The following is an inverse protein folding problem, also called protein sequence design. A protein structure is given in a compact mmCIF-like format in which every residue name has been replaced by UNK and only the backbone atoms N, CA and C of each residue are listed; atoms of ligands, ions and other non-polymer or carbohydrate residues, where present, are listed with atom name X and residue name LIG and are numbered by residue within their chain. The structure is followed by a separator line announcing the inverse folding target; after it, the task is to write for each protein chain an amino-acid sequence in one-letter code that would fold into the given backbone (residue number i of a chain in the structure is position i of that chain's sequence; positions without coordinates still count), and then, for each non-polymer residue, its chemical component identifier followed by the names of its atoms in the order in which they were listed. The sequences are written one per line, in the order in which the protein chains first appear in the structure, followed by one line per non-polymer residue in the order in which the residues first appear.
data_IF_487572984899
#
_entry.id   IF_487572984899
#
_cell.length_a   1.000
_cell.length_b   1.000
_cell.length_c   1.000
_cell.angle_alpha   90.00
_cell.angle_beta   90.00
_cell.angle_gamma   90.00
#
_symmetry.space_group_name_H-M   'P 1'
#
loop_
_entity.id
_entity.type
_entity.pdbx_description
1 polymer ?
#
# COMPACT_ATOMS: atom_id res chain seq x y z
N UNK A 1 -4.84 40.91 38.43
CA UNK A 1 -5.19 42.64 38.14
C UNK A 1 -7.16 42.98 37.86
N UNK A 2 -8.01 43.03 39.01
CA UNK A 2 -9.13 43.23 39.02
C UNK A 2 -9.11 44.73 38.92
N UNK A 3 -9.81 45.32 37.78
CA UNK A 3 -10.67 46.33 37.67
C UNK A 3 -11.88 46.29 36.61
N UNK A 4 -12.76 46.74 38.47
CA UNK A 4 -12.97 47.89 38.54
C UNK A 4 -14.12 48.80 37.66
N UNK A 5 -15.37 48.68 38.27
CA UNK A 5 -16.69 48.78 37.56
C UNK A 5 -16.69 50.73 37.28
N UNK A 6 -17.71 51.46 36.82
CA UNK A 6 -18.25 52.28 37.45
C UNK A 6 -20.02 51.65 37.57
N UNK A 7 -20.64 52.57 38.47
CA UNK A 7 -22.18 52.38 38.67
C UNK A 7 -22.39 54.04 38.42
N UNK A 8 -23.90 54.17 37.69
CA UNK A 8 -24.32 55.17 37.50
C UNK A 8 -25.40 55.27 38.52
N UNK A 9 -25.96 56.01 39.15
CA UNK A 9 -27.09 56.56 40.07
C UNK A 9 -28.12 57.09 39.69
N UNK A 10 -29.41 56.91 39.84
CA UNK A 10 -29.66 58.36 40.28
C UNK A 10 -31.24 58.19 41.79
N UNK A 11 -30.90 58.98 42.54
CA UNK A 11 -31.06 59.72 43.40
C UNK A 11 -32.88 59.78 43.27
N UNK A 12 -33.07 59.22 44.71
CA UNK A 12 -34.27 59.56 45.19
C UNK A 12 -34.50 60.69 46.26
N UNK A 13 -35.76 61.71 46.32
CA UNK A 13 -35.85 62.32 47.36
C UNK A 13 -36.80 61.68 48.05
N UNK A 14 -36.68 61.07 48.84
CA UNK A 14 -37.19 61.38 50.22
C UNK A 14 -38.74 61.91 51.00
N UNK A 15 -39.40 60.70 51.75
CA UNK A 15 -40.27 61.33 52.44
C UNK A 15 -40.22 60.79 53.85
N UNK A 16 -39.70 61.74 55.11
CA UNK A 16 -40.17 61.10 56.50
C UNK A 16 -40.70 62.30 57.12
N UNK A 17 -41.36 62.11 58.20
CA UNK A 17 -42.54 63.18 59.11
C UNK A 17 -42.13 63.28 60.09
N UNK A 18 -43.22 64.08 61.07
CA UNK A 18 -43.13 64.56 62.25
C UNK A 18 -43.41 66.07 62.51
N UNK A 19 -43.86 66.31 63.48
CA UNK A 19 -45.24 65.87 64.50
C UNK A 19 -45.55 67.55 65.39
N UNK A 20 -46.88 67.01 65.79
CA UNK A 20 -47.32 67.74 66.86
C UNK A 20 -48.19 69.29 66.69
N UNK A 21 -49.28 68.78 67.35
CA UNK A 21 -50.43 70.02 67.42
C UNK A 21 -50.10 70.42 68.58
N UNK A 22 -51.58 71.69 69.25
CA UNK A 22 -52.93 71.75 68.52
C UNK A 22 -52.71 73.83 69.32
N UNK A 23 -54.22 74.02 69.01
CA UNK A 23 -54.92 75.11 69.49
C UNK A 23 -55.71 75.49 68.73
N UNK A 24 -57.45 75.18 68.57
CA UNK A 24 -58.29 75.50 69.60
C UNK A 24 -58.79 76.90 69.45
N UNK A 25 -60.10 76.55 68.58
CA UNK A 25 -61.64 77.17 68.27
C UNK A 25 -61.65 78.67 69.32
N UNK A 26 -62.38 79.35 68.49
CA UNK A 26 -64.03 79.25 68.74
C UNK A 26 -64.46 79.67 66.70
N UNK A 27 -65.39 79.17 66.49
CA UNK A 27 -66.88 79.44 66.30
C UNK A 27 -67.55 80.53 66.31
N UNK A 28 -68.03 81.18 64.97
CA UNK A 28 -68.76 80.75 64.25
C UNK A 28 -69.29 81.74 62.72
N UNK A 29 -70.09 81.93 62.24
CA UNK A 29 -71.50 80.45 61.34
C UNK A 29 -71.47 80.54 59.52
N UNK A 30 -71.67 79.71 59.37
CA UNK A 30 -72.01 79.54 58.09
C UNK A 30 -72.35 80.32 56.75
N UNK A 31 -71.53 80.08 55.62
CA UNK A 31 -72.28 79.72 54.40
C UNK A 31 -71.77 78.33 53.62
N UNK A 32 -73.19 77.55 53.71
CA UNK A 32 -72.88 76.18 52.73
C UNK A 32 -73.90 77.07 51.49
N UNK A 33 -72.51 76.71 50.58
CA UNK A 33 -73.11 77.17 49.31
C UNK A 33 -73.73 76.06 48.60
N UNK A 34 -75.34 76.35 47.94
CA UNK A 34 -76.20 75.41 47.89
C UNK A 34 -75.69 74.47 46.78
N UNK A 35 -75.94 73.18 46.76
CA UNK A 35 -75.73 72.62 45.42
C UNK A 35 -76.70 72.50 44.35
N UNK A 36 -76.65 73.17 43.67
CA UNK A 36 -77.57 73.33 42.73
C UNK A 36 -77.81 72.08 41.93
N UNK A 37 -78.38 71.13 42.67
CA UNK A 37 -79.54 69.86 41.55
C UNK A 37 -80.14 70.54 40.52
N UNK A 38 -79.25 71.09 39.39
CA UNK A 38 -79.40 70.94 37.88
C UNK A 38 -79.46 69.87 37.23
N UNK A 39 -80.02 69.29 36.45
CA UNK A 39 -80.19 68.07 35.60
C UNK A 39 -79.24 68.05 34.47
N UNK A 40 -78.23 69.07 34.22
CA UNK A 40 -77.28 68.91 33.15
C UNK A 40 -75.94 68.93 33.99
N UNK A 41 -75.20 68.92 34.60
CA UNK A 41 -73.63 68.29 35.09
C UNK A 41 -73.70 66.53 35.18
N UNK A 42 -74.82 65.90 35.25
CA UNK A 42 -74.67 64.71 35.11
C UNK A 42 -74.43 63.96 33.55
N UNK A 43 -75.40 64.76 32.29
CA UNK A 43 -75.20 64.64 31.42
C UNK A 43 -74.11 64.50 30.55
N UNK A 44 -73.54 65.71 30.98
CA UNK A 44 -71.96 66.31 30.84
C UNK A 44 -71.22 65.30 31.32
N UNK A 45 -70.80 64.89 32.24
CA UNK A 45 -70.34 63.70 33.13
C UNK A 45 -69.86 62.71 32.43
N UNK A 46 -71.64 62.41 31.73
CA UNK A 46 -71.64 60.57 31.44
C UNK A 46 -71.02 61.34 29.74
N UNK A 47 -71.56 62.26 29.16
CA UNK A 47 -70.44 62.15 28.14
C UNK A 47 -69.23 62.25 27.85
N UNK A 48 -68.59 62.62 28.57
CA UNK A 48 -67.18 62.46 29.14
C UNK A 48 -66.93 61.27 29.58
N UNK A 49 -67.36 60.60 30.49
CA UNK A 49 -67.17 59.30 30.32
C UNK A 49 -67.59 58.11 29.58
N UNK A 50 -68.34 58.49 28.43
CA UNK A 50 -68.45 57.53 27.25
C UNK A 50 -67.17 58.15 26.36
N UNK A 51 -66.64 58.94 25.94
CA UNK A 51 -65.75 59.72 25.13
C UNK A 51 -64.43 58.85 25.75
N UNK A 52 -64.29 58.70 27.25
CA UNK A 52 -63.25 58.01 27.86
C UNK A 52 -63.20 56.62 27.58
N UNK A 53 -64.48 55.37 27.66
CA UNK A 53 -64.89 54.51 27.35
C UNK A 53 -64.44 54.33 25.69
N UNK A 54 -64.72 55.24 25.30
CA UNK A 54 -64.77 54.92 23.32
C UNK A 54 -62.92 55.02 23.15
N UNK A 55 -62.43 56.46 23.93
CA UNK A 55 -60.84 56.38 23.83
C UNK A 55 -60.06 55.46 24.17
N UNK A 56 -60.53 54.70 25.14
CA UNK A 56 -59.71 53.45 25.67
C UNK A 56 -59.93 51.95 25.01
N UNK A 57 -61.76 51.87 24.43
CA UNK A 57 -61.67 50.83 23.58
C UNK A 57 -61.18 50.68 22.13
N UNK A 58 -60.72 52.11 21.57
CA UNK A 58 -60.30 52.18 20.42
C UNK A 58 -58.83 52.33 20.85
N UNK A 59 -58.20 52.21 21.63
CA UNK A 59 -57.02 52.32 22.39
C UNK A 59 -56.43 50.77 22.30
N UNK A 60 -57.11 49.96 23.29
CA UNK A 60 -57.23 48.24 23.20
C UNK A 60 -57.19 47.81 21.91
N UNK A 61 -58.02 48.26 20.74
CA UNK A 61 -58.39 47.71 19.80
C UNK A 61 -56.79 47.95 18.84
N UNK A 62 -56.35 49.22 18.92
CA UNK A 62 -55.33 49.54 18.52
C UNK A 62 -54.15 48.45 18.35
N UNK A 63 -53.76 48.37 19.99
CA UNK A 63 -52.88 47.59 20.67
C UNK A 63 -53.00 45.84 20.57
N UNK A 64 -54.53 45.47 20.13
CA UNK A 64 -54.59 44.17 19.76
C UNK A 64 -54.15 43.89 18.46
N UNK A 65 -54.68 44.87 17.79
CA UNK A 65 -54.07 44.39 16.04
C UNK A 65 -52.87 44.87 15.83
N UNK A 66 -51.78 45.78 16.72
CA UNK A 66 -50.40 45.70 16.35
C UNK A 66 -49.64 44.28 17.16
N UNK A 67 -50.57 43.55 18.05
CA UNK A 67 -49.72 42.15 18.81
C UNK A 67 -50.04 41.29 17.61
N UNK A 68 -51.16 41.16 16.84
CA UNK A 68 -51.39 40.57 15.86
C UNK A 68 -51.12 40.29 14.46
N UNK A 69 -50.30 41.90 14.19
CA UNK A 69 -49.76 41.61 13.15
C UNK A 69 -48.04 41.76 12.87
N UNK A 70 -47.61 41.49 14.69
CA UNK A 70 -46.35 41.21 14.77
C UNK A 70 -46.16 39.76 14.99
N UNK A 71 -47.23 39.08 15.63
CA UNK A 71 -47.32 38.02 15.87
C UNK A 71 -47.42 36.64 14.63
N UNK A 72 -47.96 37.45 13.66
CA UNK A 72 -48.04 36.77 12.34
C UNK A 72 -46.76 37.26 11.59
N UNK A 73 -46.11 38.05 11.59
CA UNK A 73 -44.94 38.20 10.99
C UNK A 73 -44.32 37.40 11.83
N UNK A 74 -43.80 37.38 12.66
CA UNK A 74 -42.59 36.15 13.65
C UNK A 74 -43.05 34.71 12.91
N UNK A 75 -44.38 34.57 13.04
CA UNK A 75 -45.32 33.19 12.60
C UNK A 75 -44.13 32.85 11.14
N UNK A 76 -44.51 33.71 9.88
CA UNK A 76 -44.27 33.93 8.62
C UNK A 76 -42.74 33.66 8.50
N UNK A 77 -41.56 34.45 9.85
CA UNK A 77 -40.25 33.97 9.55
C UNK A 77 -40.15 33.03 10.27
N UNK A 78 -40.77 32.29 11.16
CA UNK A 78 -39.94 31.12 11.53
C UNK A 78 -40.59 30.02 10.53
N UNK A 79 -41.71 30.07 9.28
CA UNK A 79 -41.99 29.03 8.98
C UNK A 79 -40.85 29.40 7.86
N UNK A 80 -40.71 30.91 7.16
CA UNK A 80 -39.17 30.80 6.28
C UNK A 80 -38.09 30.13 6.40
N UNK A 81 -37.58 30.28 7.98
CA UNK A 81 -36.37 29.63 8.70
C UNK A 81 -36.79 28.54 8.98
N UNK A 82 -38.06 28.24 8.90
CA UNK A 82 -38.32 26.42 8.74
C UNK A 82 -37.89 25.83 7.32
N UNK A 83 -38.08 26.46 6.70
CA UNK A 83 -38.46 25.83 5.14
C UNK A 83 -36.98 25.52 4.79
N UNK A 84 -36.07 26.85 5.19
CA UNK A 84 -34.72 27.06 4.60
C UNK A 84 -33.53 26.16 5.61
N UNK A 85 -33.94 26.08 6.67
CA UNK A 85 -33.17 24.74 7.62
C UNK A 85 -33.84 23.68 6.81
N UNK A 86 -34.89 23.32 6.26
CA UNK A 86 -35.26 22.29 5.55
C UNK A 86 -34.21 21.74 4.57
N UNK A 87 -34.58 23.10 3.21
CA UNK A 87 -33.59 23.01 2.62
C UNK A 87 -31.99 22.87 2.28
N UNK A 88 -31.79 23.55 3.59
CA UNK A 88 -30.33 23.00 4.17
C UNK A 88 -30.06 21.92 4.06
N UNK A 89 -31.13 20.98 4.88
CA UNK A 89 -30.70 19.70 5.36
C UNK A 89 -30.82 18.91 3.89
N UNK A 90 -31.38 19.36 2.92
CA UNK A 90 -31.53 18.57 1.55
C UNK A 90 -30.32 18.81 0.73
N UNK A 91 -29.60 20.40 0.70
CA UNK A 91 -28.43 20.52 -0.13
C UNK A 91 -27.52 19.63 0.39
N UNK A 92 -27.57 19.53 2.05
CA UNK A 92 -26.21 19.01 2.52
C UNK A 92 -26.39 17.35 2.33
N UNK A 93 -27.56 16.73 2.39
CA UNK A 93 -27.94 15.36 1.69
C UNK A 93 -27.46 14.87 0.56
N UNK A 94 -27.79 16.19 -0.01
CA UNK A 94 -27.33 15.78 -1.94
C UNK A 94 -26.02 16.04 -1.79
N UNK A 95 -25.30 16.74 -1.33
CA UNK A 95 -23.22 17.21 -1.49
C UNK A 95 -22.76 15.59 -0.57
N UNK A 96 -23.43 15.10 0.66
CA UNK A 96 -23.16 13.93 0.89
C UNK A 96 -23.23 13.00 -0.07
N UNK A 97 -24.30 12.56 -0.83
CA UNK A 97 -24.11 11.46 -1.66
C UNK A 97 -23.59 12.02 -2.78
N UNK A 98 -23.47 12.81 -3.56
CA UNK A 98 -22.04 13.34 -4.29
C UNK A 98 -21.03 13.22 -3.99
N UNK A 99 -20.82 13.12 -2.72
CA UNK A 99 -19.06 12.86 -2.16
C UNK A 99 -19.10 11.35 -2.28
N UNK A 100 -19.77 10.65 -1.42
CA UNK A 100 -20.08 9.40 -1.48
C UNK A 100 -19.91 8.68 -2.80
N UNK A 101 -20.36 9.16 -3.78
CA UNK A 101 -20.33 8.73 -5.01
C UNK A 101 -19.09 8.96 -5.85
N UNK A 102 -18.40 10.24 -5.76
CA UNK A 102 -16.89 10.61 -5.81
C UNK A 102 -16.04 9.75 -5.34
N UNK A 103 -16.32 9.27 -3.99
CA UNK A 103 -15.56 8.69 -3.22
C UNK A 103 -15.59 7.28 -3.71
N UNK A 104 -16.48 6.33 -4.23
CA UNK A 104 -16.60 5.24 -4.80
C UNK A 104 -15.98 5.20 -6.35
N UNK A 105 -15.85 6.28 -6.92
CA UNK A 105 -15.53 6.12 -8.23
C UNK A 105 -13.84 6.39 -8.50
N UNK A 106 -13.42 7.26 -7.22
CA UNK A 106 -12.12 7.16 -7.09
C UNK A 106 -11.53 5.99 -6.34
N UNK A 107 -12.17 4.80 -5.35
CA UNK A 107 -12.13 3.79 -5.51
C UNK A 107 -11.84 2.82 -6.31
N UNK A 108 -12.64 2.85 -7.22
CA UNK A 108 -12.74 2.41 -8.68
C UNK A 108 -11.65 2.62 -9.42
N UNK A 109 -11.07 3.82 -9.49
CA UNK A 109 -10.05 4.36 -10.21
C UNK A 109 -8.74 3.59 -9.70
N UNK A 110 -8.79 3.79 -8.30
CA UNK A 110 -7.69 3.14 -7.67
C UNK A 110 -7.26 1.30 -7.79
N UNK A 111 -8.45 1.05 -7.67
CA UNK A 111 -8.69 -0.50 -7.68
C UNK A 111 -7.78 -0.90 -9.29
N UNK A 112 -8.48 0.02 -10.53
CA UNK A 112 -8.42 -0.37 -11.53
C UNK A 112 -6.33 -0.01 -11.98
N UNK A 113 -5.84 1.53 -11.34
CA UNK A 113 -4.68 1.44 -11.21
C UNK A 113 -3.56 0.42 -10.83
N UNK A 114 -4.52 -0.49 -9.73
CA UNK A 114 -3.42 -1.47 -8.81
C UNK A 114 -3.77 -2.58 -9.96
N UNK A 115 -4.96 -2.88 -10.41
CA UNK A 115 -4.55 -4.09 -11.06
C UNK A 115 -3.89 -4.13 -12.51
N UNK A 116 -4.21 -2.54 -12.94
CA UNK A 116 -2.92 -2.26 -14.35
C UNK A 116 -1.67 -2.90 -14.19
N UNK A 117 -0.94 -2.27 -12.53
CA UNK A 117 -0.19 -2.18 -12.24
C UNK A 117 0.57 -3.77 -11.76
N UNK A 118 -0.48 -4.69 -11.15
CA UNK A 118 0.08 -6.02 -11.41
C UNK A 118 -0.27 -6.71 -12.50
N UNK A 119 -0.69 -5.99 -13.57
CA UNK A 119 -0.28 -6.80 -15.17
C UNK A 119 0.75 -6.36 -15.62
N UNK A 120 0.83 -5.46 -15.60
CA UNK A 120 2.61 -4.90 -15.99
C UNK A 120 3.75 -5.46 -15.12
N UNK A 121 3.68 -5.94 -14.01
CA UNK A 121 4.37 -6.30 -13.03
C UNK A 121 4.61 -7.92 -13.81
N UNK A 122 3.61 -8.51 -13.85
CA UNK A 122 3.17 -9.72 -14.75
C UNK A 122 4.14 -9.65 -15.71
N UNK A 123 3.42 -9.04 -17.05
CA UNK A 123 4.42 -8.70 -17.84
C UNK A 123 6.15 -8.59 -17.96
N UNK A 124 6.29 -7.90 -17.20
CA UNK A 124 7.87 -8.18 -16.89
C UNK A 124 8.92 -8.83 -16.35
N UNK A 125 7.93 -9.75 -15.26
CA UNK A 125 8.58 -10.91 -15.37
C UNK A 125 8.25 -11.97 -16.23
N UNK A 126 7.20 -12.22 -16.77
CA UNK A 126 7.11 -12.85 -18.47
C UNK A 126 7.85 -12.30 -19.24
N UNK A 127 8.43 -11.36 -19.59
CA UNK A 127 9.40 -10.91 -20.44
C UNK A 127 10.54 -11.08 -20.13
N UNK A 128 10.81 -10.90 -18.96
CA UNK A 128 12.41 -11.02 -18.12
C UNK A 128 13.01 -13.14 -18.37
N UNK A 129 11.57 -13.75 -17.91
CA UNK A 129 11.68 -15.44 -17.89
C UNK A 129 11.73 -15.94 -19.73
N UNK A 130 10.95 -14.79 -20.22
CA UNK A 130 11.44 -15.21 -21.93
C UNK A 130 12.70 -14.64 -22.90
N UNK A 131 13.04 -14.28 -22.02
CA UNK A 131 14.43 -13.55 -22.80
C UNK A 131 15.69 -14.67 -21.59
N UNK A 132 15.10 -15.16 -19.96
CA UNK A 132 16.26 -15.55 -20.10
C UNK A 132 16.09 -16.95 -20.29
N UNK A 133 15.09 -17.17 -20.80
CA UNK A 133 14.75 -19.10 -21.56
C UNK A 133 15.60 -18.70 -22.63
N UNK A 134 15.53 -17.67 -23.59
CA UNK A 134 15.80 -17.91 -24.91
C UNK A 134 17.30 -17.34 -24.85
N UNK A 135 17.51 -17.10 -24.15
CA UNK A 135 19.63 -16.78 -23.62
C UNK A 135 20.35 -18.62 -23.55
N UNK A 136 19.21 -18.99 -22.33
CA UNK A 136 19.77 -20.64 -22.31
C UNK A 136 19.78 -21.39 -23.23
N UNK A 137 17.91 -21.47 -24.92
CA UNK A 137 18.97 -22.01 -25.28
C UNK A 137 19.74 -22.05 -25.72
N UNK A 138 19.97 -20.77 -26.47
CA UNK A 138 21.19 -20.23 -27.29
C UNK A 138 22.47 -21.06 -26.84
N UNK A 139 22.31 -20.38 -25.12
CA UNK A 139 23.64 -21.56 -25.13
C UNK A 139 23.68 -22.75 -24.93
N UNK A 140 22.74 -23.64 -24.90
CA UNK A 140 23.13 -25.06 -24.86
C UNK A 140 22.96 -25.07 -26.21
N UNK A 141 22.39 -24.79 -27.16
CA UNK A 141 22.82 -24.69 -28.64
C UNK A 141 24.40 -24.64 -29.21
N UNK A 142 24.86 -23.87 -28.65
CA UNK A 142 26.29 -23.19 -28.63
C UNK A 142 27.54 -24.17 -27.68
N UNK A 143 26.66 -24.88 -26.89
CA UNK A 143 27.56 -26.38 -26.26
C UNK A 143 27.12 -27.26 -26.86
N UNK A 144 25.94 -27.91 -27.37
CA UNK A 144 25.99 -28.88 -28.36
C UNK A 144 26.82 -29.29 -29.55
N UNK A 145 26.89 -27.86 -30.06
CA UNK A 145 27.74 -27.43 -31.54
C UNK A 145 29.12 -27.91 -31.13
N UNK A 146 29.86 -27.09 -29.82
CA UNK A 146 31.22 -27.49 -29.54
C UNK A 146 31.28 -28.64 -28.95
N UNK A 147 30.31 -30.05 -28.30
CA UNK A 147 30.18 -31.41 -28.35
C UNK A 147 30.49 -32.07 -29.57
N UNK A 148 29.76 -31.66 -30.55
CA UNK A 148 29.93 -32.46 -31.83
C UNK A 148 30.63 -32.01 -32.31
N UNK A 149 31.40 -31.19 -32.48
CA UNK A 149 32.73 -30.34 -32.99
C UNK A 149 33.86 -31.74 -32.54
N UNK A 150 33.42 -31.61 -31.04
CA UNK A 150 34.51 -32.54 -30.04
C UNK A 150 34.34 -33.89 -30.74
N UNK A 151 33.19 -33.98 -30.53
CA UNK A 151 33.01 -35.76 -30.82
C UNK A 151 33.33 -36.39 -32.24
N UNK A 152 33.05 -35.03 -33.47
CA UNK A 152 33.78 -35.48 -34.69
C UNK A 152 35.51 -35.75 -34.55
N UNK A 153 36.09 -34.99 -33.93
CA UNK A 153 37.39 -34.88 -33.71
C UNK A 153 37.90 -36.27 -33.37
N UNK A 154 36.88 -36.70 -32.43
CA UNK A 154 37.80 -38.18 -31.47
C UNK A 154 37.82 -39.55 -32.43
N UNK A 155 36.29 -39.31 -33.51
CA UNK A 155 35.97 -40.50 -33.96
C UNK A 155 36.60 -40.06 -35.67
N UNK A 156 36.71 -39.18 -36.37
CA UNK A 156 37.57 -39.15 -37.48
C UNK A 156 38.92 -38.64 -37.56
N UNK A 157 39.60 -38.38 -36.57
CA UNK A 157 40.85 -37.70 -36.33
C UNK A 157 41.65 -38.82 -35.42
N UNK A 158 40.83 -39.44 -34.15
CA UNK A 158 41.61 -39.73 -33.12
C UNK A 158 42.47 -38.56 -32.11
N UNK A 159 42.26 -37.32 -32.76
CA UNK A 159 43.00 -36.18 -32.13
C UNK A 159 42.09 -35.61 -30.70
N UNK A 160 42.75 -36.11 -30.09
CA UNK A 160 42.50 -36.35 -28.41
C UNK A 160 42.33 -34.42 -28.10
N UNK A 161 43.55 -34.08 -28.63
CA UNK A 161 44.15 -32.60 -28.43
C UNK A 161 43.04 -31.86 -28.72
N UNK A 162 42.38 -31.81 -30.08
CA UNK A 162 41.78 -30.92 -30.52
C UNK A 162 40.25 -30.92 -29.96
N UNK A 163 40.26 -32.45 -29.74
CA UNK A 163 38.81 -32.69 -28.72
C UNK A 163 38.74 -32.00 -27.19
N UNK A 164 39.95 -31.90 -26.83
CA UNK A 164 40.40 -31.31 -25.23
C UNK A 164 39.87 -30.04 -25.63
N UNK A 165 40.20 -29.46 -26.56
CA UNK A 165 40.27 -27.88 -26.90
C UNK A 165 38.41 -27.40 -27.05
N UNK A 166 37.78 -27.77 -27.13
CA UNK A 166 36.90 -27.99 -27.69
C UNK A 166 35.60 -27.71 -26.85
N UNK A 167 36.21 -29.06 -26.02
CA UNK A 167 35.61 -29.21 -24.52
C UNK A 167 35.71 -28.18 -23.81
N UNK A 168 36.91 -27.32 -23.39
CA UNK A 168 37.32 -26.89 -22.60
C UNK A 168 36.87 -25.42 -23.27
N UNK A 169 36.63 -25.26 -24.58
CA UNK A 169 35.88 -23.74 -24.80
C UNK A 169 34.19 -23.88 -24.47
N UNK A 170 33.62 -25.28 -24.62
CA UNK A 170 32.27 -25.33 -24.11
C UNK A 170 32.29 -25.02 -22.91
N UNK A 171 33.46 -25.63 -21.92
CA UNK A 171 33.32 -25.67 -20.07
C UNK A 171 33.40 -23.85 -20.03
N UNK A 172 34.31 -23.28 -20.66
CA UNK A 172 34.56 -21.73 -20.54
C UNK A 172 33.50 -21.02 -20.87
N UNK A 173 32.26 -21.80 -21.82
CA UNK A 173 31.54 -20.69 -22.11
C UNK A 173 30.18 -21.28 -21.04
N UNK A 174 29.88 -22.10 -20.82
CA UNK A 174 29.05 -22.66 -19.55
C UNK A 174 29.43 -22.04 -17.95
N UNK A 175 30.69 -21.89 -17.89
CA UNK A 175 30.93 -21.41 -16.55
C UNK A 175 30.99 -19.71 -16.78
N UNK A 176 31.25 -19.07 -17.65
CA UNK A 176 31.00 -18.02 -17.78
C UNK A 176 29.24 -17.49 -17.69
N UNK A 177 28.31 -18.28 -18.30
CA UNK A 177 26.73 -18.01 -18.07
C UNK A 177 26.64 -18.44 -16.82
N UNK A 178 27.11 -19.14 -15.66
CA UNK A 178 27.01 -19.46 -14.53
C UNK A 178 25.37 -19.71 -13.95
N UNK A 179 24.66 -20.76 -15.15
CA UNK A 179 22.96 -21.36 -14.67
C UNK A 179 23.47 -21.95 -13.84
N UNK A 180 22.54 -22.53 -12.92
CA UNK A 180 22.48 -23.45 -12.08
C UNK A 180 21.73 -24.54 -12.58
N UNK A 181 20.92 -24.93 -13.62
CA UNK A 181 19.96 -25.72 -14.85
C UNK A 181 20.96 -26.76 -15.20
N UNK A 182 22.35 -26.18 -15.73
CA UNK A 182 23.74 -26.58 -16.64
C UNK A 182 24.78 -26.92 -15.49
N UNK A 183 24.75 -27.03 -14.37
CA UNK A 183 26.08 -27.74 -12.92
C UNK A 183 25.43 -29.09 -13.27
N UNK A 184 24.72 -29.85 -13.50
CA UNK A 184 25.17 -31.06 -14.03
C UNK A 184 25.99 -31.57 -15.71
N UNK A 185 25.41 -30.70 -16.68
CA UNK A 185 26.39 -30.63 -17.83
C UNK A 185 27.65 -30.53 -17.57
N UNK A 186 28.01 -29.43 -17.08
CA UNK A 186 29.43 -29.27 -16.59
C UNK A 186 30.34 -29.55 -15.66
N UNK A 187 29.54 -30.94 -14.65
CA UNK A 187 29.99 -32.00 -14.27
C UNK A 187 30.56 -33.10 -15.40
N UNK A 188 29.56 -33.26 -15.93
CA UNK A 188 29.81 -34.37 -16.65
C UNK A 188 31.38 -34.31 -18.23
N UNK A 189 30.69 -32.44 -18.39
CA UNK A 189 32.10 -32.23 -19.34
C UNK A 189 33.67 -32.31 -18.63
N UNK A 190 33.30 -32.12 -17.24
CA UNK A 190 34.77 -31.79 -16.52
C UNK A 190 34.90 -33.17 -16.48
N UNK A 191 34.36 -34.19 -16.60
CA UNK A 191 34.40 -35.95 -16.01
C UNK A 191 35.27 -36.82 -17.59
N UNK A 192 34.88 -35.51 -18.35
CA UNK A 192 35.00 -36.23 -20.27
C UNK A 192 36.26 -35.80 -20.28
N UNK A 193 36.49 -34.43 -19.97
CA UNK A 193 37.70 -33.59 -19.95
C UNK A 193 39.04 -34.79 -19.42
N UNK A 194 38.84 -35.02 -17.89
CA UNK A 194 39.52 -35.56 -17.09
C UNK A 194 40.20 -37.13 -17.84
N UNK A 195 38.83 -37.93 -18.30
CA UNK A 195 39.09 -39.02 -18.95
C UNK A 195 40.28 -38.83 -20.11
N UNK A 196 39.63 -37.78 -21.23
CA UNK A 196 40.54 -37.51 -22.20
C UNK A 196 41.94 -37.49 -21.67
N UNK A 197 42.11 -36.74 -21.10
CA UNK A 197 43.56 -36.10 -20.40
C UNK A 197 44.54 -37.20 -20.24
N UNK A 198 43.76 -38.41 -19.01
CA UNK A 198 44.19 -39.10 -18.81
C UNK A 198 44.28 -40.39 -20.27
N UNK A 199 43.99 -40.43 -21.09
CA UNK A 199 44.29 -41.13 -22.75
C UNK A 199 45.39 -40.31 -22.82
N UNK A 200 45.36 -39.32 -22.92
CA UNK A 200 47.14 -38.81 -23.87
C UNK A 200 48.06 -38.93 -22.86
N UNK A 201 48.12 -39.03 -21.66
CA UNK A 201 49.02 -38.88 -21.05
C UNK A 201 49.68 -40.57 -21.42
N UNK A 202 49.04 -41.46 -21.56
CA UNK A 202 49.53 -42.30 -21.62
C UNK A 202 50.52 -42.92 -22.95
N UNK A 203 51.44 -42.38 -23.13
CA UNK A 203 52.87 -42.12 -24.01
C UNK A 203 52.85 -43.78 -24.55
N UNK A 204 52.44 -43.97 -26.14
CA UNK A 204 51.99 -45.30 -26.62
C UNK A 204 53.64 -46.01 -27.10
N UNK A 205 54.11 -44.93 -27.43
CA UNK A 205 55.18 -45.23 -28.06
C UNK A 205 56.70 -45.21 -26.94
N UNK A 206 56.04 -44.68 -25.35
CA UNK A 206 57.75 -44.89 -24.40
C UNK A 206 56.83 -46.53 -23.79
N UNK A 207 55.73 -47.25 -23.59
CA UNK A 207 55.25 -48.29 -23.47
C UNK A 207 55.31 -49.22 -24.20
N UNK A 208 55.88 -48.95 -25.59
CA UNK A 208 55.80 -50.03 -26.74
C UNK A 208 57.53 -50.38 -26.45
N UNK A 209 58.10 -48.99 -26.09
CA UNK A 209 59.53 -49.43 -26.04
C UNK A 209 59.52 -49.98 -24.68
N UNK A 210 59.35 -50.05 -23.84
CA UNK A 210 59.58 -50.63 -22.18
C UNK A 210 59.17 -52.16 -22.67
N UNK A 211 57.96 -52.18 -23.52
CA UNK A 211 57.48 -53.95 -23.64
C UNK A 211 58.63 -54.21 -24.42
N UNK A 212 58.98 -53.84 -25.80
CA UNK A 212 60.32 -54.01 -26.66
C UNK A 212 61.56 -54.62 -25.80
N UNK A 213 61.76 -53.81 -24.73
CA UNK A 213 63.51 -54.06 -23.93
C UNK A 213 62.88 -55.18 -22.89
N UNK A 214 61.74 -55.64 -22.12
CA UNK A 214 60.90 -56.72 -21.34
C UNK A 214 61.18 -57.98 -22.56
N UNK A 215 60.48 -57.97 -23.56
CA UNK A 215 60.66 -58.69 -24.63
C UNK A 215 62.16 -59.45 -24.99
N UNK A 216 63.27 -58.12 -25.41
CA UNK A 216 64.84 -58.80 -25.16
C UNK A 216 65.46 -59.28 -23.99
N UNK A 217 64.89 -58.89 -22.92
CA UNK A 217 65.65 -59.26 -21.63
C UNK A 217 65.08 -60.50 -21.81
N UNK A 218 63.62 -61.10 -21.56
CA UNK A 218 62.98 -62.25 -21.45
C UNK A 218 63.91 -63.41 -22.44
N UNK A 219 63.57 -62.97 -23.84
CA UNK A 219 64.74 -63.56 -24.81
C UNK A 219 66.04 -63.95 -24.19
N UNK A 220 67.06 -63.06 -23.40
CA UNK A 220 68.05 -63.16 -22.76
C UNK A 220 68.15 -64.52 -21.31
N UNK A 221 66.99 -64.39 -20.89
CA UNK A 221 66.99 -65.13 -19.57
C UNK A 221 67.11 -66.24 -19.71
N UNK A 222 68.18 -67.24 -18.75
CA UNK A 222 68.68 -68.07 -18.75
C UNK A 222 67.51 -69.58 -18.75
N UNK A 223 66.99 -70.17 -20.03
CA UNK A 223 65.44 -71.13 -19.81
C UNK A 223 66.01 -72.34 -18.65
N UNK A 224 65.75 -71.88 -17.42
CA UNK A 224 65.87 -73.07 -16.38
C UNK A 224 64.88 -74.20 -16.57
N UNK A 225 65.75 -75.23 -17.59
CA UNK A 225 64.82 -76.51 -17.47
C UNK A 225 64.40 -77.00 -16.07
N UNK A 226 63.43 -77.82 -15.42
CA UNK A 226 64.02 -78.51 -14.14
C UNK A 226 64.39 -79.49 -14.70
N UNK A 227 65.71 -80.22 -14.24
CA UNK A 227 66.09 -81.55 -14.56
C UNK A 227 65.74 -82.47 -13.64
N UNK A 228 64.08 -82.56 -14.44
CA UNK A 228 63.50 -83.34 -13.28
C UNK A 228 62.94 -84.60 -14.76
N UNK A 229 63.20 -83.96 -15.95
CA UNK A 229 62.43 -84.99 -17.33
C UNK A 229 64.01 -85.02 -18.48
N UNK A 230 64.82 -85.40 -17.85
CA UNK A 230 66.04 -86.02 -18.86
C UNK A 230 66.21 -87.20 -18.36
N UNK A 231 65.85 -88.40 -19.78
CA UNK A 231 66.46 -90.15 -19.60
C UNK A 231 68.27 -89.98 -19.49
N UNK A 232 68.72 -90.07 -17.85
CA UNK A 232 69.94 -90.43 -18.33
C UNK A 232 70.66 -90.89 -19.37
N UNK A 233 71.97 -90.27 -19.36
CA UNK A 233 73.21 -90.60 -20.36
C UNK A 233 73.84 -91.66 -19.74
N UNK A 234 73.61 -92.53 -19.50
CA UNK A 234 74.67 -93.30 -19.32
C UNK A 234 76.14 -93.30 -19.90
N UNK A 235 77.02 -93.32 -18.98
CA UNK A 235 78.51 -93.27 -19.83
C UNK A 235 79.31 -94.78 -20.22
N UNK A 236 80.09 -94.20 -21.40
CA UNK A 236 80.62 -95.58 -22.23
C UNK A 236 81.36 -96.67 -21.05
N UNK A 237 80.81 -97.74 -21.59
CA UNK A 237 82.07 -98.90 -21.68
C UNK A 237 82.89 -98.98 -22.04
N UNK A 238 84.15 -99.67 -21.83
CA UNK A 238 85.78 -99.80 -22.22
C UNK A 238 85.90 -100.98 -23.50
N UNK A 239 86.72 -100.79 -24.04
CA UNK A 239 87.61 -101.71 -25.22
C UNK A 239 87.68 -103.07 -24.75
N UNK A 240 87.39 -102.91 -26.32
CA UNK A 240 88.64 -104.13 -27.17
C UNK A 240 88.54 -105.95 -26.42
N UNK A 241 88.86 -106.92 -27.49
CA UNK A 241 89.25 -106.57 -28.79
C UNK A 241 88.69 -107.17 -30.29
#
# INVERSE_FOLDING_TARGET
MTDKTPATDPVVPTAAPGASAPASAPADPVKARPAKRGSGPLVTALIIVILLAAGLGYALWKQRTQFVSAGREVASRIDTLSSDVAQARKDTREALALAQAQAGRVAELEDTVRETQSQYNALQLAWQNFNDSASDELLANDVERLLTIANQQLRLAGNVSNAIVALETAQSRLARADRPRFSSLQQSINGDLDRLRAVSTVDIPAQSARIERLVALVGRAPLLVPDAAAPGVLPAGEARP
#
